data_IF_415459007121
#
_entry.id   IF_415459007121
#
_cell.length_a   1.000
_cell.length_b   1.000
_cell.length_c   1.000
_cell.angle_alpha   90.00
_cell.angle_beta   90.00
_cell.angle_gamma   90.00
#
_symmetry.space_group_name_H-M   'P 1'
#
loop_
_entity.id
_entity.type
_entity.pdbx_description
1 polymer ?
#
# COMPACT_ATOMS: atom_id res chain seq x y z
N UNK A 1 -27.16 -22.69 0.46
CA UNK A 1 -25.70 -21.66 -0.13
C UNK A 1 -25.89 -20.69 -0.70
N UNK A 2 -26.08 -19.66 -0.10
CA UNK A 2 -25.67 -18.48 -0.99
C UNK A 2 -24.38 -18.01 -0.66
N UNK A 3 -23.93 -17.83 -2.14
CA UNK A 3 -22.67 -17.12 -2.73
C UNK A 3 -22.70 -15.71 -2.14
N UNK A 4 -21.97 -14.98 -1.74
CA UNK A 4 -22.41 -13.71 -0.86
C UNK A 4 -20.75 -13.03 -2.79
N UNK A 5 -22.24 -12.32 -3.72
CA UNK A 5 -21.66 -11.86 -4.76
C UNK A 5 -19.96 -10.92 -4.99
N UNK A 6 -20.33 -10.15 -3.72
CA UNK A 6 -19.19 -9.35 -3.51
C UNK A 6 -18.13 -9.92 -3.01
N UNK A 7 -18.00 -11.35 -2.48
CA UNK A 7 -16.71 -11.93 -1.87
C UNK A 7 -16.01 -12.20 -3.45
N UNK A 8 -16.64 -12.53 -4.35
CA UNK A 8 -16.01 -13.20 -5.59
C UNK A 8 -15.83 -11.91 -6.59
N UNK A 9 -16.49 -11.12 -6.38
CA UNK A 9 -16.00 -9.65 -7.16
C UNK A 9 -14.77 -9.54 -6.40
N UNK A 10 -14.63 -9.21 -5.43
CA UNK A 10 -13.29 -8.87 -4.31
C UNK A 10 -12.31 -9.59 -5.11
N UNK A 11 -12.32 -11.02 -5.32
CA UNK A 11 -11.56 -12.04 -5.39
C UNK A 11 -10.87 -11.81 -7.17
N UNK A 12 -11.89 -11.27 -7.68
CA UNK A 12 -12.09 -11.07 -9.21
C UNK A 12 -11.09 -9.94 -9.66
N UNK A 13 -11.15 -8.52 -8.98
CA UNK A 13 -10.83 -7.53 -8.63
C UNK A 13 -9.19 -8.06 -7.98
N UNK A 14 -8.71 -8.31 -7.94
CA UNK A 14 -7.28 -9.19 -6.46
C UNK A 14 -6.61 -9.50 -7.31
N UNK A 15 -7.45 -11.09 -8.30
CA UNK A 15 -6.54 -11.19 -9.74
C UNK A 15 -6.34 -10.98 -11.05
N UNK A 16 -7.26 -9.88 -10.87
CA UNK A 16 -7.31 -9.02 -12.44
C UNK A 16 -6.22 -7.85 -12.50
N UNK A 17 -5.20 -7.97 -11.58
CA UNK A 17 -4.23 -6.87 -11.79
C UNK A 17 -3.20 -6.91 -13.17
N UNK A 18 -3.82 -5.69 -13.68
CA UNK A 18 -3.25 -5.48 -15.02
C UNK A 18 -1.84 -5.60 -15.44
N UNK A 19 -1.29 -5.65 -14.26
CA UNK A 19 0.67 -5.40 -14.34
C UNK A 19 1.45 -4.69 -15.37
N UNK A 20 0.59 -3.39 -15.50
CA UNK A 20 1.26 -2.04 -16.74
C UNK A 20 2.55 -2.45 -16.76
N UNK A 21 2.83 -1.74 -17.91
CA UNK A 21 4.54 -1.57 -18.41
C UNK A 21 4.75 -0.61 -17.67
N UNK A 22 4.31 0.19 -16.87
CA UNK A 22 4.74 1.90 -16.74
C UNK A 22 4.77 1.58 -14.88
N UNK A 23 5.63 2.28 -14.04
CA UNK A 23 6.06 2.27 -12.67
C UNK A 23 4.30 3.48 -12.24
N UNK A 24 4.42 4.20 -12.53
CA UNK A 24 3.10 5.15 -12.44
C UNK A 24 1.42 4.75 -12.55
N UNK A 25 1.79 3.90 -14.03
CA UNK A 25 0.26 3.01 -13.97
C UNK A 25 0.04 2.11 -12.92
N UNK A 26 1.25 1.50 -12.55
CA UNK A 26 1.28 0.03 -11.63
C UNK A 26 0.63 0.68 -9.86
N UNK A 27 1.45 1.88 -10.22
CA UNK A 27 1.50 2.36 -8.68
C UNK A 27 -0.39 2.91 -8.37
N UNK A 28 -0.86 3.54 -9.74
CA UNK A 28 -1.94 4.36 -10.10
C UNK A 28 -3.31 3.05 -9.33
N UNK A 29 -3.17 2.15 -10.09
CA UNK A 29 -4.02 0.75 -10.04
C UNK A 29 -3.88 0.09 -8.31
N UNK A 30 -2.49 0.24 -7.93
CA UNK A 30 -2.20 -0.14 -6.35
C UNK A 30 -3.01 0.62 -5.93
N UNK A 31 -2.99 1.95 -5.77
CA UNK A 31 -3.61 2.86 -4.84
C UNK A 31 -5.02 2.85 -5.10
N UNK A 32 -5.72 2.57 -6.66
CA UNK A 32 -6.94 2.59 -6.75
C UNK A 32 -7.72 1.36 -5.94
N UNK A 33 -7.05 0.11 -5.87
CA UNK A 33 -7.36 -1.62 -5.70
C UNK A 33 -7.20 -1.69 -4.11
N UNK A 34 -6.02 -0.37 -3.80
CA UNK A 34 -6.46 -0.80 -2.02
C UNK A 34 -7.09 0.02 -1.34
N UNK A 35 -7.25 1.21 -2.10
CA UNK A 35 -8.12 2.52 -1.56
C UNK A 35 -9.74 1.99 -1.67
N UNK A 36 -10.28 1.01 -2.80
CA UNK A 36 -11.75 0.61 -3.34
C UNK A 36 -11.72 -0.94 -2.36
N UNK A 37 -10.79 -1.86 -1.97
CA UNK A 37 -10.80 -3.13 -1.29
C UNK A 37 -10.71 -3.36 0.08
N UNK A 38 -9.85 -2.62 0.96
CA UNK A 38 -9.40 -2.13 1.69
C UNK A 38 -9.17 -1.20 3.08
N UNK A 39 -10.07 0.17 2.10
CA UNK A 39 -10.10 1.30 2.98
C UNK A 39 -8.87 1.83 3.14
N UNK A 40 -8.37 2.00 1.94
CA UNK A 40 -6.93 2.58 2.47
C UNK A 40 -6.51 3.75 2.38
N UNK A 41 -6.27 4.82 3.24
CA UNK A 41 -6.19 6.32 3.48
C UNK A 41 -4.73 6.66 3.05
N UNK A 42 -4.01 6.26 3.14
CA UNK A 42 -2.62 6.70 3.18
C UNK A 42 -1.73 5.43 2.76
N UNK A 43 -0.94 5.58 1.67
CA UNK A 43 0.16 4.18 1.23
C UNK A 43 1.54 5.10 1.17
N UNK A 44 2.43 4.37 1.49
CA UNK A 44 4.04 4.81 1.11
C UNK A 44 5.18 3.58 0.49
N UNK A 45 5.77 3.82 -0.30
CA UNK A 45 7.07 2.66 -0.62
C UNK A 45 7.89 3.47 -0.42
N UNK A 46 8.57 2.90 0.46
CA UNK A 46 10.20 3.82 1.00
C UNK A 46 11.57 2.39 0.49
N UNK A 47 11.89 2.47 0.13
CA UNK A 47 13.48 1.85 -0.62
C UNK A 47 14.49 2.23 0.96
N UNK A 48 15.23 1.51 0.93
CA UNK A 48 16.29 1.32 1.88
C UNK A 48 17.59 1.55 0.51
N UNK A 49 18.03 2.81 1.00
CA UNK A 49 19.06 3.44 0.38
C UNK A 49 20.59 3.09 1.18
N UNK A 50 21.25 1.87 1.30
CA UNK A 50 22.33 1.84 2.25
C UNK A 50 21.72 2.15 3.71
N UNK A 51 21.97 2.85 4.22
CA UNK A 51 21.54 3.15 5.69
C UNK A 51 20.77 3.83 5.82
N UNK A 52 20.21 4.39 4.63
CA UNK A 52 18.97 5.53 4.76
C UNK A 52 17.56 5.20 4.46
N UNK A 53 16.76 5.46 4.26
CA UNK A 53 15.41 5.09 3.76
C UNK A 53 14.71 6.46 3.02
N UNK A 54 14.27 6.02 1.65
CA UNK A 54 13.81 7.37 1.18
C UNK A 54 13.20 7.15 0.26
N UNK A 55 11.96 7.87 0.42
CA UNK A 55 10.27 7.61 0.03
C UNK A 55 10.68 7.81 -1.72
N UNK A 56 10.02 6.40 -2.25
CA UNK A 56 9.63 6.67 -3.56
C UNK A 56 8.65 7.18 -3.84
N UNK A 57 7.12 7.01 -3.65
CA UNK A 57 5.99 6.87 -3.53
C UNK A 57 5.06 7.20 -2.31
N UNK A 58 4.49 8.38 -2.47
CA UNK A 58 3.73 8.66 -1.15
C UNK A 58 1.93 9.32 -2.23
N UNK A 59 1.00 8.35 -1.35
CA UNK A 59 -0.56 8.60 -1.97
C UNK A 59 -0.92 8.81 -0.17
N UNK A 60 -1.54 9.85 -0.27
CA UNK A 60 -2.15 10.99 1.24
C UNK A 60 -1.40 11.36 2.51
N UNK A 61 -0.21 11.58 1.54
CA UNK A 61 0.64 11.99 2.51
C UNK A 61 1.38 13.50 1.93
N UNK A 62 1.46 14.72 2.71
CA UNK A 62 1.94 16.06 2.15
C UNK A 62 3.26 15.74 1.94
N UNK A 63 3.77 15.16 2.35
CA UNK A 63 5.50 15.30 2.17
C UNK A 63 6.73 13.93 2.87
N UNK A 64 8.01 13.77 1.84
CA UNK A 64 8.51 12.72 2.36
C UNK A 64 8.85 12.54 4.19
N UNK A 65 9.05 13.38 4.72
CA UNK A 65 9.53 13.39 6.23
C UNK A 65 8.02 12.58 6.85
N UNK A 66 6.75 13.19 6.49
CA UNK A 66 5.62 12.57 7.02
C UNK A 66 5.77 10.85 6.93
N UNK A 67 5.93 10.41 6.25
CA UNK A 67 6.04 8.99 5.69
C UNK A 67 7.28 8.19 6.76
N UNK A 68 8.35 8.69 6.75
CA UNK A 68 9.63 8.45 7.66
C UNK A 68 9.16 8.32 9.39
N UNK A 69 8.61 9.58 9.62
CA UNK A 69 7.59 9.90 10.82
C UNK A 69 6.88 8.96 11.28
N UNK A 70 5.97 8.45 10.47
CA UNK A 70 5.15 7.80 10.51
C UNK A 70 5.67 5.79 10.55
N UNK A 71 6.78 5.62 9.70
CA UNK A 71 7.44 4.41 9.78
C UNK A 71 7.92 4.45 11.35
N UNK A 72 8.60 5.18 11.90
CA UNK A 72 9.04 5.38 13.16
C UNK A 72 8.36 5.28 14.16
N UNK A 73 7.51 5.96 14.48
CA UNK A 73 6.46 6.24 15.49
C UNK A 73 5.35 5.35 15.79
N UNK A 74 4.77 4.39 14.42
CA UNK A 74 3.92 4.11 14.32
C UNK A 74 2.39 4.74 14.28
N UNK A 75 1.37 4.51 13.94
CA UNK A 75 0.31 5.07 13.74
C UNK A 75 -1.34 4.24 13.68
N UNK A 76 -2.12 4.71 14.47
CA UNK A 76 -3.44 3.93 14.78
C UNK A 76 -3.69 3.27 13.20
N UNK A 77 -4.06 2.10 12.95
CA UNK A 77 -4.13 1.70 11.70
C UNK A 77 -3.47 1.30 10.74
N UNK A 78 -2.75 1.25 11.35
CA UNK A 78 -1.18 1.45 10.42
C UNK A 78 -0.27 0.68 10.20
N UNK A 79 0.33 -0.39 8.96
CA UNK A 79 0.31 -1.60 8.57
C UNK A 79 1.56 -1.19 7.92
N UNK A 80 2.95 -1.88 8.89
CA UNK A 80 4.44 -1.85 8.14
C UNK A 80 4.45 -3.27 7.39
N UNK A 81 4.98 -3.52 6.11
CA UNK A 81 5.33 -4.50 5.42
C UNK A 81 6.75 -4.22 4.71
N UNK A 82 7.93 -5.24 5.23
CA UNK A 82 9.40 -5.36 4.53
C UNK A 82 9.41 -6.19 3.80
N UNK A 83 9.62 -5.51 2.43
CA UNK A 83 9.83 -6.42 1.49
C UNK A 83 11.13 -7.12 1.05
N UNK A 84 11.74 -8.35 1.66
CA UNK A 84 12.52 -8.94 1.69
C UNK A 84 13.20 -9.33 0.56
N UNK A 85 12.45 -9.18 -1.03
CA UNK A 85 12.93 -10.14 -2.47
C UNK A 85 13.50 -9.01 -2.83
N UNK A 86 14.68 -8.67 -2.83
CA UNK A 86 15.21 -7.47 -3.88
C UNK A 86 15.54 -6.82 -2.55
N UNK A 87 16.16 -5.54 -3.03
CA UNK A 87 16.29 -4.20 -2.66
C UNK A 87 15.18 -4.41 -1.01
N UNK A 88 15.84 -3.86 0.06
CA UNK A 88 15.15 -3.94 1.57
C UNK A 88 14.39 -2.47 1.12
N UNK A 89 13.20 -2.60 1.30
CA UNK A 89 11.65 -1.63 1.06
C UNK A 89 10.65 -1.92 2.08
N UNK A 90 10.59 -0.82 2.44
CA UNK A 90 9.03 -0.96 3.61
C UNK A 90 7.97 -0.28 2.36
N UNK A 91 6.90 -1.59 2.70
CA UNK A 91 5.13 -0.89 2.18
C UNK A 91 4.82 -0.03 3.33
N UNK A 92 3.88 0.56 3.63
CA UNK A 92 3.27 1.17 4.41
C UNK A 92 2.15 1.42 3.95
N UNK A 93 0.86 1.10 4.82
CA UNK A 93 -0.68 1.97 4.51
C UNK A 93 -1.19 1.86 5.74
N UNK A 94 -2.24 2.64 5.73
CA UNK A 94 -3.19 3.45 6.81
C UNK A 94 -4.45 3.10 6.14
N UNK A 95 -5.61 2.19 7.23
CA UNK A 95 -6.63 1.83 6.79
C UNK A 95 -7.37 2.84 7.64
N UNK A 96 -8.20 2.67 6.76
CA UNK A 96 -9.95 3.55 7.67
C UNK A 96 -10.61 2.92 8.67
N UNK A 97 -10.34 1.43 8.89
CA UNK A 97 -11.16 1.14 9.42
C UNK A 97 -9.89 -0.40 10.47
N UNK A 98 -10.10 -1.04 11.17
CA UNK A 98 -8.89 -2.06 11.52
C UNK A 98 -9.73 -3.26 10.10
N UNK A 99 -9.29 -3.54 9.29
CA UNK A 99 -9.29 -4.88 8.58
C UNK A 99 -9.06 -6.60 9.84
N UNK A 100 -9.35 -6.73 9.96
CA UNK A 100 -9.23 -7.76 11.36
C UNK A 100 -9.51 -8.93 10.09
#
# INVERSE_FOLDING_TARGET
MSFDISELLTLYDVVTFSFPERYEDLMREIIEKATRLFGVRRLAIVLREGKRYKCIERWGFRRDEEVLERIKNGGENSFIYLMRNGDQGLLYYRASRKNL
#
